data_IF_108357725883
#
_entry.id   IF_108357725883
#
_cell.length_a   1.000
_cell.length_b   1.000
_cell.length_c   1.000
_cell.angle_alpha   90.00
_cell.angle_beta   90.00
_cell.angle_gamma   90.00
#
_symmetry.space_group_name_H-M   'P 1'
#
loop_
_entity.id
_entity.type
_entity.pdbx_description
1 polymer ?
#
# COMPACT_ATOMS: atom_id res chain seq x y z
N UNK A 1 0.02 18.62 47.11
CA UNK A 1 -1.38 17.92 46.81
C UNK A 1 -0.91 17.60 45.13
N UNK A 2 1.03 18.39 44.41
CA UNK A 2 1.46 17.94 43.46
C UNK A 2 2.26 16.88 43.39
N UNK A 3 3.14 16.74 44.52
CA UNK A 3 4.02 15.49 44.62
C UNK A 3 3.43 14.26 44.81
N UNK A 4 2.10 14.32 45.04
CA UNK A 4 1.38 12.79 45.03
C UNK A 4 0.91 12.64 43.51
N UNK A 5 1.18 13.47 42.70
CA UNK A 5 0.68 13.25 41.71
C UNK A 5 1.55 12.49 40.51
N UNK A 6 2.85 13.07 40.62
CA UNK A 6 4.03 12.73 40.49
C UNK A 6 4.71 11.25 41.05
N UNK A 7 4.32 10.59 42.32
CA UNK A 7 4.08 9.95 42.41
C UNK A 7 3.29 8.25 41.68
N UNK A 8 2.17 9.01 41.71
CA UNK A 8 0.70 8.06 41.06
C UNK A 8 1.22 7.91 39.49
N UNK A 9 1.71 8.81 38.59
CA UNK A 9 2.68 8.76 37.78
C UNK A 9 3.65 7.71 37.24
N UNK A 10 4.48 7.96 38.24
CA UNK A 10 6.00 7.12 38.72
C UNK A 10 5.08 5.88 38.74
N UNK A 11 4.33 5.60 39.25
CA UNK A 11 3.76 3.77 39.69
C UNK A 11 3.01 3.21 38.53
N UNK A 12 2.62 4.22 37.76
CA UNK A 12 1.91 4.18 36.61
C UNK A 12 2.57 3.54 35.53
N UNK A 13 3.69 4.18 35.06
CA UNK A 13 5.06 4.31 34.06
C UNK A 13 5.57 3.13 34.67
N UNK A 14 5.80 2.60 35.65
CA UNK A 14 6.80 1.37 35.98
C UNK A 14 5.48 -0.03 35.54
N UNK A 15 4.20 0.08 36.21
CA UNK A 15 3.15 -0.90 36.10
C UNK A 15 3.01 -1.36 34.09
N UNK A 16 3.53 0.02 33.16
CA UNK A 16 3.46 -0.86 31.84
C UNK A 16 4.80 -1.29 31.29
N UNK A 17 5.88 -1.31 32.16
CA UNK A 17 6.68 -2.34 31.67
C UNK A 17 7.33 -3.31 32.05
N UNK A 18 6.17 -4.37 33.26
CA UNK A 18 6.29 -5.46 33.44
C UNK A 18 5.12 -6.47 33.04
N UNK A 19 3.99 -5.72 32.34
CA UNK A 19 2.98 -6.54 32.40
C UNK A 19 2.91 -7.30 30.54
N UNK A 20 4.20 -7.08 29.82
CA UNK A 20 3.75 -7.73 28.33
C UNK A 20 4.90 -9.23 27.84
N UNK A 21 4.91 -10.35 29.26
CA UNK A 21 4.97 -11.20 29.16
C UNK A 21 4.11 -12.50 29.55
N UNK A 22 2.50 -12.77 29.28
CA UNK A 22 2.45 -13.79 29.03
C UNK A 22 0.50 -13.81 28.71
N UNK A 23 0.46 -14.53 27.96
CA UNK A 23 -0.47 -15.03 27.16
C UNK A 23 -2.03 -15.78 27.82
N UNK A 24 -2.98 -15.91 27.15
CA UNK A 24 -4.31 -16.64 27.53
C UNK A 24 -5.28 -15.98 27.90
N UNK A 25 -6.48 -16.34 27.27
CA UNK A 25 -7.61 -15.15 26.93
C UNK A 25 -8.89 -15.79 28.56
N UNK A 26 -9.86 -15.03 28.58
CA UNK A 26 -11.33 -15.15 28.63
C UNK A 26 -11.95 -13.79 28.27
N UNK A 27 -13.50 -13.91 28.76
CA UNK A 27 -14.15 -12.91 27.88
C UNK A 27 -14.94 -12.40 28.51
N UNK A 28 -15.43 -11.47 28.14
CA UNK A 28 -16.92 -10.45 28.63
C UNK A 28 -16.59 -9.50 29.27
N UNK A 29 -16.99 -7.95 29.07
CA UNK A 29 -18.79 -7.74 28.42
C UNK A 29 -18.20 -6.25 29.07
N UNK A 30 -19.62 -5.34 28.34
CA UNK A 30 -19.80 -4.02 28.58
C UNK A 30 -19.33 -2.95 27.41
N UNK A 31 -19.80 -2.42 26.55
CA UNK A 31 -21.03 -1.91 25.87
C UNK A 31 -20.50 -0.54 26.25
N UNK A 32 -20.08 0.19 25.34
CA UNK A 32 -20.73 1.94 24.36
C UNK A 32 -20.98 1.55 23.09
N UNK A 33 -22.68 2.23 22.68
CA UNK A 33 -22.80 2.44 21.41
C UNK A 33 -22.84 2.95 20.95
N UNK A 34 -22.27 2.84 19.31
CA UNK A 34 -22.24 4.11 18.10
C UNK A 34 -22.66 2.93 16.73
N UNK A 35 -24.14 3.27 16.14
CA UNK A 35 -23.99 2.59 14.91
C UNK A 35 -23.40 3.19 13.44
N UNK A 36 -22.82 2.12 13.17
CA UNK A 36 -22.31 1.99 11.51
C UNK A 36 -21.49 0.84 10.84
N UNK A 37 -20.56 -0.14 11.79
CA UNK A 37 -19.99 -0.79 11.12
C UNK A 37 -20.66 -2.29 11.18
N UNK A 38 -21.15 -2.82 12.05
CA UNK A 38 -21.58 -4.01 12.52
C UNK A 38 -22.76 -4.81 11.27
N UNK A 39 -23.24 -3.71 10.54
CA UNK A 39 -24.12 -3.72 9.45
C UNK A 39 -23.09 -4.16 8.22
N UNK A 40 -22.01 -3.68 8.53
CA UNK A 40 -20.99 -4.17 7.32
C UNK A 40 -20.47 -5.70 7.11
N UNK A 41 -20.04 -6.14 8.21
CA UNK A 41 -20.03 -7.56 9.26
C UNK A 41 -21.18 -7.76 8.21
N UNK A 42 -21.81 -7.65 9.63
CA UNK A 42 -23.58 -9.02 9.16
C UNK A 42 -23.72 -9.05 7.96
N UNK A 43 -23.79 -8.26 7.21
CA UNK A 43 -24.31 -8.08 5.29
C UNK A 43 -22.76 -9.17 4.79
N UNK A 44 -21.80 -9.18 4.80
CA UNK A 44 -20.82 -10.05 4.44
C UNK A 44 -20.89 -11.21 5.01
N UNK A 45 -20.89 -11.41 6.23
CA UNK A 45 -21.67 -12.94 6.80
C UNK A 45 -22.96 -13.32 6.01
N UNK A 46 -23.51 -12.73 5.78
CA UNK A 46 -25.16 -13.29 5.41
C UNK A 46 -24.60 -13.40 3.55
N UNK A 47 -23.62 -13.01 3.10
CA UNK A 47 -23.61 -13.08 1.99
C UNK A 47 -22.71 -14.05 1.19
N UNK A 48 -21.79 -14.43 3.01
CA UNK A 48 -21.22 -15.72 2.52
C UNK A 48 -21.81 -17.13 2.89
N UNK A 49 -22.80 -16.83 3.93
CA UNK A 49 -24.08 -17.67 4.15
C UNK A 49 -24.63 -18.09 2.87
N UNK A 50 -25.12 -17.18 2.39
CA UNK A 50 -25.61 -17.40 1.08
C UNK A 50 -24.87 -17.72 -0.38
N UNK A 51 -24.02 -17.58 -0.05
CA UNK A 51 -23.29 -18.47 -1.30
C UNK A 51 -22.68 -19.77 -1.21
N UNK A 52 -22.62 -20.24 0.72
CA UNK A 52 -22.61 -21.57 0.88
C UNK A 52 -23.99 -22.21 0.80
N UNK A 53 -25.17 -21.63 1.21
CA UNK A 53 -26.14 -22.40 0.61
C UNK A 53 -26.23 -22.83 -0.55
N UNK A 54 -25.98 -21.70 -1.11
CA UNK A 54 -26.20 -21.70 -2.74
C UNK A 54 -25.45 -22.31 -3.15
N UNK A 55 -24.12 -23.06 -2.58
CA UNK A 55 -23.06 -24.42 -3.73
C UNK A 55 -23.97 -25.23 -2.84
N UNK A 56 -24.25 -25.43 -1.60
CA UNK A 56 -24.92 -26.68 -1.16
C UNK A 56 -26.12 -27.33 -2.10
N UNK A 57 -26.82 -26.38 -1.94
CA UNK A 57 -28.04 -26.27 -3.08
C UNK A 57 -27.58 -27.24 -4.15
N UNK A 58 -26.96 -26.27 -5.04
CA UNK A 58 -26.01 -26.84 -5.98
C UNK A 58 -25.50 -28.67 -5.78
N UNK A 59 -24.95 -28.62 -4.78
CA UNK A 59 -24.15 -30.25 -4.63
C UNK A 59 -25.68 -31.08 -4.74
N UNK A 60 -26.65 -30.68 -3.85
CA UNK A 60 -27.56 -31.48 -3.51
C UNK A 60 -28.29 -31.98 -4.70
N UNK A 61 -28.87 -30.98 -5.55
CA UNK A 61 -29.35 -31.08 -7.31
C UNK A 61 -28.76 -31.90 -7.85
N UNK A 62 -27.25 -31.75 -7.94
CA UNK A 62 -26.26 -32.65 -8.68
C UNK A 62 -26.22 -34.16 -8.37
N UNK A 63 -26.30 -34.44 -6.89
CA UNK A 63 -26.59 -35.46 -5.66
C UNK A 63 -27.93 -36.62 -6.27
N UNK A 64 -28.88 -35.61 -6.15
CA UNK A 64 -30.37 -36.04 -6.59
C UNK A 64 -30.46 -36.48 -7.80
N UNK A 65 -29.60 -36.02 -9.02
CA UNK A 65 -29.75 -36.36 -10.35
C UNK A 65 -29.11 -37.47 -10.58
N UNK A 66 -27.51 -37.30 -10.00
CA UNK A 66 -26.71 -38.59 -9.57
C UNK A 66 -27.58 -40.03 -9.66
N UNK A 67 -28.22 -39.62 -8.06
CA UNK A 67 -28.99 -40.79 -7.63
C UNK A 67 -30.03 -41.18 -8.81
N UNK A 68 -31.01 -40.47 -9.20
CA UNK A 68 -31.90 -40.70 -10.09
C UNK A 68 -31.17 -41.62 -10.85
N UNK A 69 -30.15 -41.42 -11.92
CA UNK A 69 -29.11 -41.77 -12.79
C UNK A 69 -29.30 -43.32 -12.33
N UNK A 70 -28.59 -43.29 -10.86
CA UNK A 70 -28.46 -44.94 -10.55
C UNK A 70 -29.83 -45.56 -10.29
N UNK A 71 -30.67 -45.22 -10.01
CA UNK A 71 -32.57 -45.84 -10.00
C UNK A 71 -32.16 -46.48 -10.85
N UNK A 72 -31.84 -45.46 -12.18
CA UNK A 72 -33.17 -45.99 -13.56
C UNK A 72 -32.04 -47.07 -13.78
N UNK A 73 -30.74 -47.17 -13.39
CA UNK A 73 -29.78 -48.27 -14.24
C UNK A 73 -30.41 -49.54 -12.88
N UNK A 74 -30.68 -48.86 -11.76
CA UNK A 74 -30.61 -50.44 -10.91
C UNK A 74 -32.09 -51.13 -11.45
N UNK A 75 -33.28 -50.53 -11.69
CA UNK A 75 -34.30 -51.21 -12.28
C UNK A 75 -34.01 -51.85 -13.52
N UNK A 76 -33.35 -51.04 -14.28
CA UNK A 76 -32.90 -51.88 -15.78
C UNK A 76 -32.20 -52.94 -15.35
N UNK A 77 -30.99 -53.36 -14.63
CA UNK A 77 -30.61 -54.27 -14.03
C UNK A 77 -31.50 -55.35 -13.61
N UNK A 78 -32.80 -55.08 -12.82
CA UNK A 78 -33.83 -56.20 -12.36
C UNK A 78 -34.57 -56.40 -12.73
N UNK A 79 -34.83 -55.69 -14.02
CA UNK A 79 -35.44 -55.89 -15.22
C UNK A 79 -34.63 -57.04 -16.36
N UNK A 80 -33.55 -57.15 -15.79
CA UNK A 80 -32.39 -58.30 -16.68
C UNK A 80 -32.23 -59.45 -15.81
N UNK A 81 -32.60 -59.24 -14.54
CA UNK A 81 -32.23 -60.74 -13.28
C UNK A 81 -33.70 -61.05 -13.50
N UNK A 82 -35.21 -60.62 -13.59
CA UNK A 82 -35.87 -61.13 -13.88
C UNK A 82 -36.65 -62.20 -14.90
N UNK A 83 -36.08 -61.17 -16.05
CA UNK A 83 -35.57 -62.06 -17.64
C UNK A 83 -34.97 -63.45 -17.72
N UNK A 84 -34.08 -62.98 -16.44
CA UNK A 84 -32.49 -64.26 -16.29
C UNK A 84 -33.65 -65.38 -15.85
N UNK A 85 -34.10 -64.66 -14.45
CA UNK A 85 -34.89 -66.36 -13.58
C UNK A 85 -35.86 -66.69 -14.42
N UNK A 86 -36.65 -66.08 -15.09
CA UNK A 86 -37.50 -66.26 -16.35
C UNK A 86 -37.05 -67.60 -16.82
N UNK A 87 -36.27 -67.13 -17.72
CA UNK A 87 -35.44 -67.80 -18.38
C UNK A 87 -35.25 -69.39 -17.87
N UNK A 88 -34.54 -69.28 -16.63
CA UNK A 88 -34.14 -70.31 -16.04
C UNK A 88 -34.65 -70.92 -15.36
N UNK A 89 -36.02 -70.21 -15.05
CA UNK A 89 -37.65 -71.36 -14.51
C UNK A 89 -37.90 -72.10 -15.95
N UNK A 90 -37.99 -71.55 -17.21
CA UNK A 90 -38.45 -72.07 -18.30
C UNK A 90 -37.62 -73.70 -18.82
N UNK A 91 -36.42 -73.02 -18.50
CA UNK A 91 -34.82 -73.96 -18.56
C UNK A 91 -35.35 -75.34 -17.88
N UNK A 92 -35.72 -74.93 -16.60
CA UNK A 92 -35.27 -75.78 -15.84
C UNK A 92 -36.98 -77.02 -16.11
N UNK A 93 -38.11 -75.93 -16.53
CA UNK A 93 -39.54 -76.45 -16.66
C UNK A 93 -38.69 -77.70 -18.15
N UNK A 94 -38.29 -77.32 -18.99
CA UNK A 94 -37.74 -78.00 -20.12
C UNK A 94 -36.61 -79.23 -20.03
N UNK A 95 -35.90 -79.18 -19.03
CA UNK A 95 -35.20 -79.58 -18.36
C UNK A 95 -35.98 -81.17 -16.96
N UNK A 96 -36.84 -80.67 -16.51
CA UNK A 96 -37.77 -81.50 -15.88
C UNK A 96 -39.07 -82.84 -16.84
N UNK A 97 -39.16 -81.51 -17.99
CA UNK A 97 -39.89 -82.15 -18.99
C UNK A 97 -39.67 -83.38 -19.73
N UNK A 98 -37.85 -83.27 -20.06
CA UNK A 98 -37.18 -84.13 -20.79
C UNK A 98 -36.98 -85.50 -19.87
N UNK A 99 -36.80 -84.90 -18.70
CA UNK A 99 -36.21 -86.14 -17.72
C UNK A 99 -37.94 -86.87 -17.57
N UNK A 100 -38.76 -85.98 -17.85
CA UNK A 100 -40.32 -87.33 -17.72
C UNK A 100 -40.12 -87.99 -19.06
N UNK A 101 -39.63 -87.52 -19.78
CA UNK A 101 -40.02 -88.30 -21.40
C UNK A 101 -38.50 -89.35 -21.48
N UNK A 102 -38.63 -90.13 -20.43
CA UNK A 102 -37.35 -91.21 -20.38
C UNK A 102 -37.93 -92.12 -21.25
N UNK A 103 -38.28 -92.75 -22.03
CA UNK A 103 -37.72 -93.59 -22.95
C UNK A 103 -38.08 -93.48 -24.61
N UNK A 104 -36.98 -93.78 -25.53
CA UNK A 104 -36.51 -93.96 -27.01
C UNK A 104 -35.79 -93.22 -27.74
N UNK A 105 -34.97 -93.88 -28.12
CA UNK A 105 -34.01 -93.48 -29.20
C UNK A 105 -32.80 -93.20 -28.95
N UNK A 106 -31.78 -93.77 -28.92
CA UNK A 106 -29.92 -93.22 -28.99
C UNK A 106 -29.52 -92.78 -29.35
N UNK A 107 -29.92 -92.80 -30.75
CA UNK A 107 -29.43 -92.64 -31.94
C UNK A 107 -29.65 -92.01 -33.44
N UNK A 108 -30.93 -91.30 -32.81
CA UNK A 108 -31.65 -89.92 -33.48
C UNK A 108 -31.20 -88.78 -32.45
N UNK A 109 -31.10 -88.69 -31.19
CA UNK A 109 -30.94 -88.27 -30.50
C UNK A 109 -29.28 -87.15 -30.74
N UNK A 110 -28.28 -88.02 -30.54
CA UNK A 110 -27.18 -87.80 -30.91
C UNK A 110 -27.01 -86.98 -32.47
N UNK A 111 -27.58 -87.32 -33.74
CA UNK A 111 -27.79 -86.47 -35.12
C UNK A 111 -28.68 -85.01 -34.15
N UNK A 112 -29.15 -85.34 -33.46
CA UNK A 112 -30.00 -83.40 -33.46
C UNK A 112 -29.20 -82.83 -32.60
N UNK A 113 -28.53 -83.57 -31.38
CA UNK A 113 -27.65 -83.03 -30.48
C UNK A 113 -26.25 -82.43 -31.50
N UNK A 114 -26.12 -82.95 -32.96
CA UNK A 114 -24.78 -82.70 -33.30
C UNK A 114 -25.42 -81.32 -34.14
N UNK A 115 -26.31 -81.44 -34.57
CA UNK A 115 -26.63 -80.13 -35.58
C UNK A 115 -26.82 -79.20 -34.77
N UNK A 116 -27.70 -79.11 -33.42
CA UNK A 116 -27.63 -78.59 -32.92
C UNK A 116 -26.20 -77.73 -32.01
N UNK A 117 -25.59 -78.62 -31.59
CA UNK A 117 -23.70 -78.31 -31.27
C UNK A 117 -23.07 -77.58 -32.18
N UNK A 118 -23.37 -78.18 -33.62
CA UNK A 118 -22.64 -77.08 -34.71
C UNK A 118 -23.67 -75.72 -35.09
N UNK A 119 -24.52 -75.67 -34.36
CA UNK A 119 -25.54 -74.33 -34.72
C UNK A 119 -25.16 -73.44 -33.48
N UNK A 120 -25.23 -73.66 -32.27
CA UNK A 120 -24.60 -73.45 -31.01
C UNK A 120 -22.76 -73.03 -31.22
N UNK A 121 -22.24 -73.89 -32.00
CA UNK A 121 -20.95 -73.64 -32.28
C UNK A 121 -20.55 -72.30 -32.76
N UNK A 122 -21.85 -72.09 -33.93
CA UNK A 122 -21.74 -70.56 -35.03
C UNK A 122 -22.05 -69.54 -34.45
N UNK A 123 -22.79 -69.61 -33.10
CA UNK A 123 -23.60 -68.44 -32.32
C UNK A 123 -22.18 -67.95 -31.33
N UNK A 124 -21.67 -69.38 -30.78
CA UNK A 124 -20.45 -69.07 -29.80
C UNK A 124 -19.18 -67.75 -30.70
N UNK A 125 -19.29 -68.86 -32.12
CA UNK A 125 -18.01 -68.06 -33.09
C UNK A 125 -18.32 -66.52 -33.40
N UNK A 126 -19.42 -66.11 -33.35
CA UNK A 126 -20.40 -64.35 -33.58
C UNK A 126 -20.13 -63.99 -32.45
N UNK A 127 -20.98 -64.39 -30.82
CA UNK A 127 -20.56 -63.64 -30.03
C UNK A 127 -19.06 -63.43 -29.65
N UNK A 128 -18.31 -64.52 -30.49
CA UNK A 128 -17.07 -63.99 -30.18
C UNK A 128 -15.99 -62.88 -30.58
N UNK A 129 -16.81 -62.87 -31.68
CA UNK A 129 -16.20 -61.67 -32.91
C UNK A 129 -16.96 -60.27 -32.65
N UNK A 130 -18.20 -60.37 -32.07
CA UNK A 130 -18.73 -59.38 -31.13
C UNK A 130 -18.05 -58.55 -29.78
N UNK A 131 -17.76 -59.79 -28.99
CA UNK A 131 -16.68 -59.24 -27.94
C UNK A 131 -15.56 -58.90 -28.15
N UNK A 132 -15.09 -59.44 -29.19
CA UNK A 132 -13.60 -58.87 -29.83
C UNK A 132 -13.44 -57.35 -30.26
N UNK A 133 -14.57 -57.43 -31.06
CA UNK A 133 -15.40 -55.77 -31.56
C UNK A 133 -15.45 -54.56 -30.85
N UNK A 134 -16.05 -55.07 -30.29
CA UNK A 134 -16.52 -54.02 -28.91
C UNK A 134 -15.55 -53.89 -27.77
N UNK A 135 -14.71 -54.87 -27.51
CA UNK A 135 -13.21 -54.41 -26.37
C UNK A 135 -12.29 -53.57 -27.48
N UNK A 136 -12.43 -53.31 -28.91
CA UNK A 136 -11.51 -52.62 -29.36
C UNK A 136 -12.00 -51.42 -29.79
N UNK A 137 -13.41 -50.83 -29.32
CA UNK A 137 -14.14 -50.08 -29.57
C UNK A 137 -14.03 -49.00 -28.06
N UNK A 138 -13.80 -50.28 -26.83
CA UNK A 138 -13.89 -49.63 -25.31
C UNK A 138 -12.31 -49.55 -25.83
N UNK A 139 -11.38 -50.14 -25.54
CA UNK A 139 -9.76 -49.33 -26.01
C UNK A 139 -9.57 -48.12 -26.11
N UNK A 140 -10.54 -47.78 -27.55
CA UNK A 140 -10.33 -46.80 -28.24
C UNK A 140 -10.93 -45.44 -27.90
N UNK A 141 -11.93 -45.78 -27.03
CA UNK A 141 -13.08 -45.00 -26.03
C UNK A 141 -11.90 -44.44 -24.74
N UNK A 142 -11.39 -45.65 -24.01
CA UNK A 142 -10.51 -45.46 -23.07
C UNK A 142 -9.15 -44.77 -23.58
N UNK A 143 -8.43 -44.91 -24.49
CA UNK A 143 -7.47 -43.83 -24.93
C UNK A 143 -8.03 -42.44 -25.27
N UNK A 144 -8.87 -42.51 -25.62
CA UNK A 144 -9.21 -40.97 -25.93
C UNK A 144 -10.03 -40.29 -24.61
N UNK A 145 -10.61 -40.73 -23.68
CA UNK A 145 -10.83 -40.54 -22.23
C UNK A 145 -9.16 -40.00 -21.57
N UNK A 146 -8.57 -40.86 -21.40
CA UNK A 146 -7.32 -40.72 -20.90
C UNK A 146 -6.52 -39.25 -21.55
N UNK A 147 -6.63 -39.10 -22.92
CA UNK A 147 -6.05 -38.13 -23.69
C UNK A 147 -7.13 -36.54 -23.47
N UNK A 148 -8.19 -36.49 -23.14
CA UNK A 148 -8.98 -35.54 -22.82
C UNK A 148 -8.84 -35.33 -21.19
N UNK A 149 -8.80 -36.53 -20.25
CA UNK A 149 -8.45 -36.21 -19.02
C UNK A 149 -7.12 -35.41 -19.38
N UNK A 150 -5.97 -35.57 -19.75
CA UNK A 150 -4.56 -34.93 -19.99
C UNK A 150 -4.88 -33.49 -20.20
N UNK A 151 -5.72 -33.23 -21.66
CA UNK A 151 -6.05 -31.90 -21.56
C UNK A 151 -6.98 -31.34 -20.13
N UNK A 152 -7.69 -31.92 -19.60
CA UNK A 152 -8.47 -31.52 -18.78
C UNK A 152 -7.65 -30.86 -17.28
N UNK A 153 -6.56 -31.56 -17.31
CA UNK A 153 -5.21 -31.15 -16.48
C UNK A 153 -4.17 -29.84 -16.82
N UNK A 154 -3.95 -30.12 -18.23
CA UNK A 154 -3.46 -29.07 -18.47
C UNK A 154 -4.17 -27.66 -18.49
N UNK A 155 -5.24 -27.83 -18.52
CA UNK A 155 -6.18 -26.74 -18.63
C UNK A 155 -6.37 -25.81 -17.40
N UNK A 156 -6.25 -26.88 -16.31
CA UNK A 156 -6.68 -26.91 -14.69
C UNK A 156 -4.99 -26.05 -14.48
N UNK A 157 -4.12 -26.77 -14.71
CA UNK A 157 -2.79 -26.05 -14.03
C UNK A 157 -2.71 -24.38 -15.14
N UNK A 158 -3.08 -24.37 -16.31
CA UNK A 158 -3.21 -22.90 -16.64
C UNK A 158 -3.97 -22.46 -16.29
N UNK A 159 -5.12 -22.41 -15.87
CA UNK A 159 -6.12 -21.70 -14.97
C UNK A 159 -5.59 -21.58 -13.40
N UNK A 160 -4.65 -22.21 -13.00
CA UNK A 160 -4.84 -21.99 -11.71
C UNK A 160 -3.27 -21.05 -11.36
N UNK A 161 -2.38 -20.91 -12.89
CA UNK A 161 -1.55 -20.04 -13.24
C UNK A 161 -2.27 -18.53 -13.42
N UNK A 162 -3.19 -18.54 -13.89
CA UNK A 162 -3.86 -17.77 -14.75
C UNK A 162 -4.47 -16.64 -13.05
N UNK A 163 -5.17 -17.65 -12.54
CA UNK A 163 -5.85 -16.99 -11.14
C UNK A 163 -4.56 -16.43 -10.03
N UNK A 164 -3.54 -17.45 -10.15
CA UNK A 164 -2.06 -16.56 -9.24
C UNK A 164 -1.56 -15.12 -9.74
N UNK A 165 -1.56 -15.09 -11.14
CA UNK A 165 -1.17 -13.55 -11.59
C UNK A 165 -2.14 -12.58 -11.61
N UNK A 166 -3.39 -13.15 -11.27
CA UNK A 166 -4.70 -12.03 -11.23
C UNK A 166 -4.47 -11.53 -10.04
N UNK A 167 -5.03 -12.42 -9.26
CA UNK A 167 -4.53 -11.90 -7.63
C UNK A 167 -3.28 -11.42 -7.05
N UNK A 168 -2.58 -11.49 -7.75
CA UNK A 168 -0.95 -10.70 -7.95
C UNK A 168 -1.00 -8.93 -8.31
N UNK A 169 -1.94 -9.34 -9.58
CA UNK A 169 -2.06 -7.98 -10.19
C UNK A 169 -3.14 -6.99 -9.26
N UNK A 170 -4.42 -7.60 -8.90
CA UNK A 170 -5.02 -7.23 -7.72
C UNK A 170 -4.77 -6.41 -6.39
N UNK A 171 -3.75 -7.42 -5.93
CA UNK A 171 -2.68 -6.75 -5.06
C UNK A 171 -2.38 -5.46 -5.47
N UNK A 172 -1.65 -5.38 -6.50
CA UNK A 172 -0.84 -4.41 -6.55
C UNK A 172 -1.63 -2.78 -7.40
N UNK A 173 -2.91 -3.55 -7.80
CA UNK A 173 -4.00 -2.33 -8.12
C UNK A 173 -4.04 -2.01 -6.54
N UNK A 174 -4.88 -2.50 -5.43
CA UNK A 174 -5.18 -2.69 -4.49
C UNK A 174 -3.87 -1.54 -3.20
N UNK A 175 -2.73 -1.80 -3.86
CA UNK A 175 -1.84 -0.88 -3.35
C UNK A 175 -1.45 0.36 -3.85
N UNK A 176 -1.40 0.52 -5.37
CA UNK A 176 -1.58 1.55 -5.70
C UNK A 176 -2.56 2.74 -5.63
N UNK A 177 -3.70 2.04 -5.62
CA UNK A 177 -5.20 2.73 -5.01
C UNK A 177 -5.26 3.37 -3.59
N UNK A 178 -4.27 2.62 -2.56
CA UNK A 178 -4.06 2.97 -1.45
C UNK A 178 -3.10 4.44 -1.01
N UNK A 179 -1.91 4.62 -1.79
CA UNK A 179 -0.87 5.19 -2.20
C UNK A 179 -1.81 6.41 -2.63
N UNK A 180 -2.71 6.31 -3.74
CA UNK A 180 -3.26 7.56 -4.34
C UNK A 180 -4.54 7.97 -3.42
N UNK A 181 -5.06 7.54 -2.51
CA UNK A 181 -6.00 8.21 -1.30
C UNK A 181 -4.96 8.90 -0.57
N UNK A 182 -3.89 8.08 0.04
CA UNK A 182 -2.89 9.08 1.05
C UNK A 182 -2.65 10.14 0.23
N UNK A 183 -2.30 10.04 -1.07
CA UNK A 183 -1.63 11.14 -1.71
C UNK A 183 -3.02 12.22 -2.15
N UNK A 184 -4.10 11.82 -1.87
CA UNK A 184 -4.82 13.05 -2.31
C UNK A 184 -5.26 13.70 -0.67
N UNK A 185 -5.77 12.92 0.40
CA UNK A 185 -5.95 13.12 1.46
C UNK A 185 -4.63 14.19 2.12
N UNK A 186 -3.25 14.04 1.57
CA UNK A 186 -2.28 15.05 1.66
C UNK A 186 -2.36 16.44 0.85
N UNK A 187 -2.52 16.03 -0.22
CA UNK A 187 -3.42 17.05 -1.21
C UNK A 187 -4.29 17.85 -0.43
N UNK A 188 -5.06 17.65 -0.26
CA UNK A 188 -6.15 17.73 0.52
C UNK A 188 -5.65 18.66 2.01
N UNK A 189 -4.84 18.43 2.86
CA UNK A 189 -4.45 19.23 4.09
C UNK A 189 -3.73 20.24 3.69
N UNK A 190 -2.25 19.79 2.84
CA UNK A 190 -1.95 20.55 2.51
C UNK A 190 -2.26 22.46 1.45
N UNK A 191 -4.08 21.67 0.75
CA UNK A 191 -4.52 22.73 0.41
C UNK A 191 -5.19 23.63 2.04
N UNK A 192 -5.74 22.82 2.97
CA UNK A 192 -5.92 23.52 4.18
C UNK A 192 -5.32 24.42 4.92
N UNK A 193 -3.94 23.92 4.84
CA UNK A 193 -2.91 24.74 5.61
C UNK A 193 -2.57 25.87 5.14
N UNK A 194 -2.29 25.48 3.55
CA UNK A 194 -1.90 26.83 3.06
C UNK A 194 -3.23 28.09 2.54
N UNK A 195 -4.52 27.61 2.99
CA UNK A 195 -5.46 28.69 2.72
C UNK A 195 -5.28 29.12 4.19
N UNK A 196 -4.90 28.40 5.33
CA UNK A 196 -5.09 28.85 6.76
C UNK A 196 -4.10 29.61 6.47
N UNK A 197 -2.78 29.43 6.77
CA UNK A 197 -1.63 30.18 6.12
C UNK A 197 -2.06 31.97 5.26
N UNK A 198 -2.46 31.44 4.08
CA UNK A 198 -2.76 32.98 3.40
C UNK A 198 -3.41 33.53 4.08
N UNK A 199 -4.62 33.29 4.88
CA UNK A 199 -5.94 33.99 6.10
C UNK A 199 -4.86 34.38 6.99
N UNK A 200 -3.89 33.80 8.14
CA UNK A 200 -2.95 35.20 9.07
C UNK A 200 -2.28 35.29 8.67
N UNK A 201 -1.53 35.59 7.17
CA UNK A 201 -0.99 36.21 6.48
C UNK A 201 -1.73 37.58 6.16
N UNK A 202 -2.69 37.40 5.48
CA UNK A 202 -3.59 38.46 5.29
C UNK A 202 -3.91 39.21 6.23
N UNK A 203 -4.52 38.77 7.79
CA UNK A 203 -4.32 39.23 9.32
C UNK A 203 -3.45 40.13 9.23
N UNK A 204 -2.47 39.61 9.15
CA UNK A 204 -0.69 39.85 9.95
C UNK A 204 -0.42 41.08 8.72
N UNK A 205 -0.97 41.04 7.51
CA UNK A 205 0.06 42.10 6.34
C UNK A 205 -1.03 43.00 6.40
N UNK A 206 -2.61 43.01 6.60
CA UNK A 206 -3.46 43.95 6.74
C UNK A 206 -3.43 45.20 7.61
N UNK A 207 -2.36 45.13 8.64
CA UNK A 207 -2.14 45.42 9.40
C UNK A 207 -0.89 46.19 10.04
N UNK A 208 0.24 45.64 8.92
CA UNK A 208 1.92 45.85 8.76
C UNK A 208 2.00 45.98 7.67
N UNK A 209 1.59 46.29 6.63
CA UNK A 209 1.72 46.85 5.02
C UNK A 209 1.09 48.37 4.70
N UNK A 210 2.12 49.07 4.21
CA UNK A 210 1.26 50.31 3.55
C UNK A 210 0.35 50.04 2.77
N UNK A 211 -0.78 50.95 2.60
CA UNK A 211 -2.20 50.84 1.56
C UNK A 211 -1.68 50.76 0.35
N UNK A 212 -0.62 51.36 0.09
CA UNK A 212 -0.16 51.41 -1.41
C UNK A 212 0.38 49.86 -1.68
N UNK A 213 1.11 49.12 -0.71
CA UNK A 213 1.35 48.02 -1.06
C UNK A 213 0.72 46.87 -0.98
N UNK A 214 -0.24 46.88 -0.30
CA UNK A 214 -1.26 46.11 -0.34
C UNK A 214 -2.09 46.04 -1.57
N UNK A 215 -2.57 47.27 -2.13
CA UNK A 215 -3.13 47.44 -3.05
C UNK A 215 -2.32 46.55 -4.39
N UNK A 216 -1.03 47.03 -4.60
CA UNK A 216 -0.25 46.28 -5.25
C UNK A 216 -0.33 44.65 -5.20
N UNK A 217 -0.25 43.63 -3.97
CA UNK A 217 -0.61 42.43 -3.91
C UNK A 217 -1.95 42.05 -4.41
N UNK A 218 -3.02 42.98 -4.15
CA UNK A 218 -3.94 42.35 -4.48
C UNK A 218 -4.15 42.18 -6.35
N UNK A 219 -3.53 43.71 -6.61
CA UNK A 219 -3.58 44.00 -8.17
C UNK A 219 -2.82 42.58 -9.22
N UNK A 220 -1.41 42.44 -8.58
CA UNK A 220 -0.82 41.08 -8.81
C UNK A 220 -1.52 39.91 -8.79
N UNK A 221 -2.31 39.65 -7.44
CA UNK A 221 -3.07 38.67 -7.43
C UNK A 221 -4.27 38.15 -8.37
N UNK A 222 -4.66 39.40 -8.05
CA UNK A 222 -6.16 39.62 -9.60
C UNK A 222 -5.45 38.88 -11.09
N UNK A 223 -4.05 39.83 -11.58
CA UNK A 223 -3.62 39.49 -12.64
C UNK A 223 -3.34 37.97 -12.93
N UNK A 224 -2.14 37.63 -11.51
CA UNK A 224 -2.12 36.24 -11.74
C UNK A 224 -3.40 35.05 -12.04
N UNK A 225 -4.60 35.50 -11.01
CA UNK A 225 -5.85 34.75 -11.26
C UNK A 225 -6.43 34.64 -12.28
N UNK A 226 -6.93 36.07 -13.48
CA UNK A 226 -7.25 36.12 -14.84
C UNK A 226 -6.30 35.61 -15.73
N UNK A 227 -4.67 35.99 -15.57
CA UNK A 227 -3.79 34.85 -16.47
C UNK A 227 -4.06 33.41 -16.55
N UNK A 228 -4.28 33.12 -15.19
CA UNK A 228 -3.93 31.23 -15.13
C UNK A 228 -5.71 30.82 -15.51
N UNK A 229 -6.30 31.41 -15.60
CA UNK A 229 -7.82 31.14 -15.49
C UNK A 229 -8.05 32.01 -17.45
N UNK A 230 -7.32 32.29 -17.94
CA UNK A 230 -7.92 32.66 -19.29
C UNK A 230 -6.89 31.89 -20.43
N UNK A 231 -5.63 31.45 -19.63
CA UNK A 231 -4.93 30.97 -20.57
C UNK A 231 -4.02 29.23 -19.85
N UNK A 232 -3.84 29.46 -18.69
CA UNK A 232 -3.36 28.43 -18.02
C UNK A 232 -4.11 27.02 -17.86
N UNK A 233 -5.66 27.50 -17.22
CA UNK A 233 -6.75 26.39 -17.40
C UNK A 233 -6.99 25.76 -18.56
N UNK A 234 -7.05 26.20 -19.34
CA UNK A 234 -7.63 26.44 -21.26
C UNK A 234 -6.74 25.01 -21.63
N UNK A 235 -5.26 25.50 -21.52
CA UNK A 235 -4.44 24.72 -22.30
C UNK A 235 -4.06 23.51 -21.36
N UNK A 236 -4.26 23.30 -19.92
CA UNK A 236 -4.33 22.04 -19.25
C UNK A 236 -5.69 21.01 -19.79
N UNK A 237 -6.85 21.64 -19.54
CA UNK A 237 -8.00 21.09 -19.63
C UNK A 237 -7.92 20.39 -21.10
N UNK A 238 -7.85 20.70 -21.99
CA UNK A 238 -7.11 20.17 -23.62
C UNK A 238 -6.11 19.06 -23.46
N UNK A 239 -5.03 19.43 -23.01
CA UNK A 239 -3.84 18.65 -22.72
C UNK A 239 -4.56 17.20 -21.95
N UNK A 240 -5.59 17.29 -20.67
CA UNK A 240 -6.67 16.22 -20.30
C UNK A 240 -7.34 15.70 -21.23
N UNK A 241 -8.17 16.19 -22.01
CA UNK A 241 -9.17 15.99 -22.89
C UNK A 241 -8.28 14.98 -23.76
N UNK A 242 -7.08 15.17 -24.55
CA UNK A 242 -6.48 14.72 -25.44
C UNK A 242 -5.48 13.42 -24.59
N UNK A 243 -5.32 13.53 -23.50
CA UNK A 243 -4.98 12.01 -22.60
C UNK A 243 -5.67 11.24 -23.00
N UNK A 244 -7.24 11.69 -22.45
CA UNK A 244 -8.46 10.70 -22.29
C UNK A 244 -8.98 10.12 -23.53
N UNK A 245 -8.57 10.98 -24.39
CA UNK A 245 -8.88 10.70 -26.15
C UNK A 245 -8.07 9.53 -25.95
N UNK A 246 -6.67 9.72 -25.95
CA UNK A 246 -5.52 9.29 -26.35
C UNK A 246 -5.81 7.33 -25.60
N UNK A 247 -5.95 7.73 -24.22
CA UNK A 247 -6.48 6.26 -23.40
C UNK A 247 -7.28 5.67 -24.11
N UNK A 248 -8.63 6.51 -24.28
CA UNK A 248 -9.97 5.79 -24.78
C UNK A 248 -9.22 4.87 -26.05
N UNK A 249 -8.35 5.97 -27.07
CA UNK A 249 -8.14 5.07 -28.28
C UNK A 249 -7.26 3.71 -28.24
N UNK A 250 -6.26 4.22 -27.58
CA UNK A 250 -5.58 2.84 -26.90
C UNK A 250 -6.44 1.52 -26.42
N UNK A 251 -7.12 1.57 -25.52
CA UNK A 251 -8.04 0.59 -24.88
C UNK A 251 -8.77 0.22 -26.21
N UNK A 252 -9.36 0.59 -27.22
CA UNK A 252 -10.33 0.02 -28.34
C UNK A 252 -8.77 -0.75 -29.17
N UNK A 253 -7.88 -0.21 -29.26
CA UNK A 253 -6.70 -0.94 -30.12
C UNK A 253 -5.96 -1.91 -29.55
N UNK A 254 -6.10 -2.33 -28.21
CA UNK A 254 -5.55 -3.26 -27.03
C UNK A 254 -6.33 -4.84 -27.50
N UNK A 255 -7.32 -4.43 -27.78
CA UNK A 255 -7.97 -6.18 -27.65
C UNK A 255 -7.55 -7.08 -29.04
N UNK A 256 -7.59 -6.57 -30.42
CA UNK A 256 -7.09 -7.36 -31.71
C UNK A 256 -5.39 -7.12 -31.81
N UNK A 257 -4.80 -6.63 -31.08
CA UNK A 257 -3.19 -6.16 -31.31
C UNK A 257 -2.19 -6.54 -30.47
N UNK A 258 -2.60 -7.37 -29.33
CA UNK A 258 -1.73 -7.89 -28.53
C UNK A 258 -0.52 -9.12 -29.20
N UNK A 259 -1.08 -10.16 -30.34
CA UNK A 259 -0.84 -10.76 -30.88
C UNK A 259 0.41 -10.32 -31.78
N UNK A 260 -0.73 -9.34 -32.89
CA UNK A 260 0.29 -9.03 -33.91
C UNK A 260 1.78 -8.24 -33.22
N UNK A 261 1.38 -7.33 -32.39
CA UNK A 261 2.66 -6.68 -31.01
C UNK A 261 3.94 -8.02 -31.09
N UNK A 262 3.44 -8.50 -30.49
CA UNK A 262 4.39 -9.80 -30.45
C UNK A 262 5.67 -10.18 -31.21
N UNK A 263 4.58 -10.50 -32.24
CA UNK A 263 5.19 -11.29 -33.34
C UNK A 263 5.99 -9.77 -34.51
N UNK A 264 5.55 -8.93 -35.21
CA UNK A 264 6.09 -8.05 -36.00
C UNK A 264 6.65 -7.14 -35.46
N UNK A 265 6.22 -5.65 -34.40
CA UNK A 265 6.56 -4.61 -33.85
C UNK A 265 7.76 -4.57 -33.16
N UNK A 266 7.78 -5.73 -32.19
CA UNK A 266 9.05 -5.54 -31.26
C UNK A 266 10.22 -5.93 -31.68
N UNK A 267 10.18 -6.33 -33.01
CA UNK A 267 11.62 -6.46 -33.28
C UNK A 267 12.02 -5.22 -34.38
N UNK A 268 10.76 -4.89 -35.24
CA UNK A 268 11.07 -3.60 -36.06
C UNK A 268 11.49 -1.72 -34.97
N UNK A 269 10.39 -2.07 -34.04
CA UNK A 269 10.86 -0.67 -33.46
C UNK A 269 11.76 -1.16 -32.03
N UNK A 270 12.62 -2.36 -32.05
CA UNK A 270 13.79 -2.09 -31.64
C UNK A 270 15.42 -1.79 -32.53
N UNK A 271 14.68 -1.71 -34.21
CA UNK A 271 15.45 -1.39 -34.94
C UNK A 271 15.57 0.10 -35.11
N UNK A 272 14.44 0.15 -35.79
CA UNK A 272 14.15 2.01 -35.56
C UNK A 272 14.08 2.58 -34.17
N UNK A 273 14.53 2.04 -33.21
CA UNK A 273 14.82 3.32 -31.96
C UNK A 273 16.33 2.87 -31.40
N UNK A 274 17.18 1.69 -32.08
CA UNK A 274 18.52 2.18 -32.37
C UNK A 274 19.16 3.05 -33.18
N UNK A 275 18.47 3.20 -34.33
CA UNK A 275 18.80 4.58 -35.52
C UNK A 275 18.33 5.94 -34.93
N UNK A 276 16.99 5.68 -33.84
CA UNK A 276 16.76 7.12 -33.58
C UNK A 276 17.94 7.65 -32.37
N UNK A 277 17.85 6.92 -31.61
CA UNK A 277 19.03 7.07 -30.41
C UNK A 277 20.29 7.35 -31.14
N UNK A 278 21.02 6.82 -31.98
CA UNK A 278 22.59 6.70 -32.75
C UNK A 278 22.22 8.26 -33.01
N UNK A 279 20.89 8.36 -34.07
CA UNK A 279 21.24 10.02 -34.85
C UNK A 279 20.51 11.19 -33.37
N UNK A 280 19.64 10.76 -32.21
CA UNK A 280 19.62 11.90 -31.63
C UNK A 280 20.86 12.22 -30.47
N UNK A 281 21.81 10.98 -30.13
CA UNK A 281 22.89 11.16 -29.45
C UNK A 281 23.77 12.39 -29.78
N UNK A 282 24.12 12.96 -31.13
CA UNK A 282 24.85 14.42 -31.46
C UNK A 282 24.28 15.37 -30.70
N UNK A 283 22.66 15.41 -30.91
CA UNK A 283 21.78 17.08 -30.17
C UNK A 283 21.72 16.86 -29.03
N UNK A 284 21.70 15.36 -28.18
CA UNK A 284 21.90 15.75 -26.75
C UNK A 284 23.05 16.25 -26.12
N UNK A 285 24.06 15.32 -26.81
CA UNK A 285 25.53 16.09 -26.42
C UNK A 285 25.58 17.32 -27.15
N UNK A 286 25.37 17.97 -28.19
CA UNK A 286 25.42 19.60 -27.98
C UNK A 286 24.36 19.93 -27.01
N UNK A 287 23.58 19.82 -26.90
CA UNK A 287 22.63 20.45 -25.88
C UNK A 287 23.05 20.55 -24.69
N UNK A 288 24.11 19.55 -23.94
CA UNK A 288 24.34 19.61 -22.88
C UNK A 288 25.58 20.00 -23.00
N UNK A 289 26.64 20.10 -23.57
CA UNK A 289 27.83 21.40 -23.89
C UNK A 289 27.41 22.43 -23.99
N UNK A 290 26.08 22.66 -24.49
CA UNK A 290 25.83 23.93 -24.81
C UNK A 290 25.14 25.03 -23.33
N UNK A 291 24.34 23.78 -22.45
CA UNK A 291 24.19 24.22 -21.17
C UNK A 291 25.08 24.22 -20.36
N UNK A 292 25.85 23.29 -20.21
CA UNK A 292 27.16 23.60 -19.62
C UNK A 292 28.10 24.74 -19.27
N UNK A 293 27.99 25.35 -20.86
CA UNK A 293 29.00 26.60 -20.99
C UNK A 293 27.62 27.44 -20.41
N UNK A 294 26.19 27.53 -20.73
CA UNK A 294 25.47 28.79 -20.23
C UNK A 294 25.50 28.74 -18.22
N UNK A 295 26.06 27.83 -18.26
CA UNK A 295 25.59 27.34 -16.68
C UNK A 295 27.58 28.24 -16.12
N UNK A 296 28.16 27.66 -16.22
CA UNK A 296 29.51 28.14 -16.03
C UNK A 296 29.65 29.63 -16.01
N UNK A 297 29.55 30.50 -17.62
CA UNK A 297 29.27 31.38 -17.67
C UNK A 297 28.52 32.35 -17.02
N UNK A 298 27.20 31.95 -16.58
CA UNK A 298 26.51 32.63 -15.58
C UNK A 298 26.82 32.52 -14.51
N UNK A 299 27.22 31.40 -13.24
CA UNK A 299 27.93 31.13 -12.72
C UNK A 299 29.25 32.12 -12.67
N UNK A 300 30.23 32.34 -13.05
CA UNK A 300 31.04 33.39 -13.26
C UNK A 300 30.50 34.45 -13.09
N UNK A 301 29.20 35.08 -13.87
CA UNK A 301 28.73 36.31 -14.11
C UNK A 301 28.09 36.72 -12.66
N UNK A 302 27.91 35.60 -12.44
CA UNK A 302 27.07 35.97 -11.06
C UNK A 302 27.85 36.27 -10.08
N UNK A 303 28.86 35.89 -10.23
CA UNK A 303 30.03 35.83 -8.56
C UNK A 303 30.41 36.57 -9.08
N UNK A 304 31.10 37.85 -9.72
CA UNK A 304 31.62 38.96 -10.08
C UNK A 304 30.26 40.23 -9.62
N UNK A 305 28.82 40.00 -10.08
CA UNK A 305 28.32 41.12 -9.30
C UNK A 305 28.10 40.84 -7.76
N UNK A 306 28.10 39.50 -7.37
CA UNK A 306 28.40 38.93 -6.05
C UNK A 306 29.69 40.11 -5.24
N UNK A 307 30.36 40.11 -5.89
CA UNK A 307 31.53 40.54 -5.16
C UNK A 307 31.27 42.21 -5.33
N UNK A 308 31.15 42.37 -6.80
CA UNK A 308 30.80 44.05 -6.51
C UNK A 308 29.79 44.49 -5.79
N UNK A 309 28.75 43.80 -5.35
CA UNK A 309 27.67 44.02 -4.52
C UNK A 309 28.58 44.01 -2.96
N UNK A 310 29.52 42.79 -2.45
CA UNK A 310 30.15 43.15 -1.49
C UNK A 310 30.82 43.82 -1.15
N UNK A 311 31.89 44.65 -2.52
CA UNK A 311 32.85 45.54 -1.82
C UNK A 311 31.79 47.08 -1.69
N UNK A 312 31.01 47.26 -2.65
CA UNK A 312 29.91 48.65 -2.37
C UNK A 312 29.19 48.39 -0.76
N UNK A 313 29.13 47.22 -0.02
CA UNK A 313 28.64 47.31 1.07
C UNK A 313 29.77 47.06 1.83
N UNK A 314 30.59 47.30 1.92
CA UNK A 314 32.18 46.87 2.87
C UNK A 314 32.10 48.66 3.38
N UNK A 315 32.43 49.61 2.65
CA UNK A 315 32.15 50.63 3.16
C UNK A 315 31.06 51.02 4.18
N UNK A 316 29.64 50.19 4.41
CA UNK A 316 28.82 50.55 5.20
C UNK A 316 28.71 49.71 6.07
N UNK A 317 29.23 47.96 5.82
CA UNK A 317 29.71 47.41 7.11
C UNK A 317 30.80 47.30 8.41
N UNK A 318 31.89 48.24 7.79
CA UNK A 318 33.21 49.27 8.15
C UNK A 318 32.83 50.35 8.97
N UNK A 319 31.69 51.42 8.63
CA UNK A 319 31.06 52.06 9.39
C UNK A 319 30.18 52.03 10.35
N UNK A 320 29.35 50.58 10.02
CA UNK A 320 28.85 49.94 11.40
C UNK A 320 29.68 49.52 12.03
N UNK A 321 30.55 48.68 12.10
CA UNK A 321 31.83 47.90 13.06
C UNK A 321 32.12 49.23 13.68
N UNK A 322 32.68 50.71 12.89
CA UNK A 322 32.81 51.75 13.74
C UNK A 322 32.28 51.84 15.22
N UNK A 323 30.86 52.53 14.27
CA UNK A 323 29.87 52.85 15.48
C UNK A 323 29.49 52.03 16.59
N UNK A 324 29.40 50.64 16.03
CA UNK A 324 29.02 49.19 17.09
C UNK A 324 29.71 49.02 18.05
N UNK A 325 31.51 48.86 17.95
CA UNK A 325 32.76 48.49 18.51
C UNK A 325 32.75 48.84 19.76
N UNK A 326 32.81 50.16 20.19
CA UNK A 326 32.66 50.94 21.74
C UNK A 326 31.17 50.66 22.62
N UNK A 327 30.13 50.20 21.80
CA UNK A 327 29.54 49.50 22.65
C UNK A 327 29.54 47.96 22.94
N UNK A 328 29.54 47.39 21.74
CA UNK A 328 30.42 45.97 22.25
C UNK A 328 31.49 45.93 23.10
N UNK A 329 32.45 46.88 23.00
CA UNK A 329 33.56 46.48 23.87
C UNK A 329 33.03 47.20 25.29
N UNK A 330 31.95 47.97 25.21
CA UNK A 330 32.02 48.42 26.49
C UNK A 330 30.92 47.34 27.53
N UNK A 331 29.72 46.29 26.70
CA UNK A 331 29.28 45.49 26.79
C UNK A 331 29.72 44.50 27.34
N UNK A 332 30.93 44.14 26.64
CA UNK A 332 32.18 42.83 26.97
C UNK A 332 33.01 43.39 28.45
N UNK A 333 32.96 44.72 28.33
CA UNK A 333 33.93 45.39 29.55
C UNK A 333 33.19 44.91 30.61
N UNK A 334 31.83 45.28 30.70
CA UNK A 334 31.16 45.17 31.84
C UNK A 334 30.27 43.42 32.24
N UNK A 335 30.08 43.01 30.95
CA UNK A 335 29.99 41.36 30.83
C UNK A 335 31.44 40.25 31.58
N UNK A 336 32.42 41.01 31.04
CA UNK A 336 33.56 40.28 31.59
C UNK A 336 33.73 39.39 33.27
N UNK A 337 33.17 40.84 34.10
CA UNK A 337 33.57 40.43 35.91
C UNK A 337 32.88 38.96 36.19
N UNK A 338 31.14 39.25 35.57
CA UNK A 338 29.90 38.70 35.70
C UNK A 338 30.08 36.92 35.15
N UNK A 339 30.48 37.16 33.54
CA UNK A 339 31.30 35.68 32.98
C UNK A 339 32.13 34.78 34.12
N UNK A 340 33.40 35.87 34.36
CA UNK A 340 34.51 35.36 35.00
C UNK A 340 34.17 34.38 36.37
N UNK A 341 33.33 35.41 36.75
CA UNK A 341 32.52 35.11 38.43
C UNK A 341 31.89 33.91 38.50
N UNK A 342 30.60 33.69 37.04
CA UNK A 342 29.67 32.49 36.83
C UNK A 342 30.96 31.23 36.00
N UNK A 343 31.51 31.46 35.66
CA UNK A 343 32.65 30.76 35.50
C UNK A 343 33.10 29.99 36.77
N UNK A 344 33.73 30.75 37.62
CA UNK A 344 34.31 30.21 38.60
C UNK A 344 33.04 29.25 39.93
N UNK A 345 31.70 30.03 39.86
CA UNK A 345 30.82 28.98 40.53
C UNK A 345 30.36 28.21 39.88
N UNK A 346 30.42 27.81 38.11
CA UNK A 346 30.35 26.61 37.64
C UNK A 346 31.27 25.69 37.42
N UNK A 347 32.71 26.08 38.13
CA UNK A 347 34.07 25.15 37.66
C UNK A 347 33.10 23.65 38.59
N UNK A 348 32.61 23.94 39.67
CA UNK A 348 32.70 22.93 40.60
C UNK A 348 31.42 21.82 39.74
N UNK A 349 30.36 22.46 39.30
CA UNK A 349 29.21 21.58 38.48
C UNK A 349 29.33 21.08 37.02
N UNK A 350 30.15 21.61 36.35
CA UNK A 350 30.83 21.53 34.97
C UNK A 350 31.60 20.42 35.43
N UNK A 351 32.57 20.16 36.34
CA UNK A 351 33.37 18.60 36.63
C UNK A 351 32.35 17.48 36.91
N UNK A 352 30.81 17.76 38.05
CA UNK A 352 30.12 16.68 37.78
C UNK A 352 29.40 16.40 37.17
N UNK A 353 29.19 17.63 36.18
CA UNK A 353 28.29 17.15 34.34
C UNK A 353 29.20 16.61 33.52
N UNK A 354 30.23 17.10 33.74
CA UNK A 354 31.60 16.04 32.73
C UNK A 354 31.39 14.77 33.05
N UNK A 355 31.67 14.54 34.56
CA UNK A 355 31.67 12.95 35.20
C UNK A 355 30.14 12.47 35.32
N UNK A 356 29.30 12.63 35.24
CA UNK A 356 27.70 12.44 34.88
C UNK A 356 27.57 12.12 33.33
N UNK A 357 27.73 12.92 32.49
CA UNK A 357 27.89 12.95 31.28
C UNK A 357 28.52 12.00 30.19
N UNK A 358 30.00 11.17 31.11
CA UNK A 358 31.13 10.30 30.58
C UNK A 358 30.45 9.04 31.12
N UNK A 359 29.01 9.23 32.30
CA UNK A 359 29.20 7.88 32.85
C UNK A 359 27.79 7.17 31.75
N UNK A 360 27.05 8.49 31.23
CA UNK A 360 25.99 8.44 30.19
C UNK A 360 26.16 7.66 29.24
N UNK A 361 27.26 7.95 28.66
CA UNK A 361 28.02 7.98 27.30
C UNK A 361 28.52 6.29 27.39
N UNK A 362 28.90 6.23 28.61
CA UNK A 362 29.45 4.88 28.58
C UNK A 362 28.34 4.00 29.04
N UNK A 363 27.51 4.33 29.55
CA UNK A 363 26.25 3.68 29.58
C UNK A 363 24.89 3.49 28.37
N UNK A 364 25.03 4.13 27.79
CA UNK A 364 24.32 4.47 25.99
C UNK A 364 25.44 4.04 25.15
N UNK A 365 26.46 3.69 25.44
CA UNK A 365 27.15 3.04 24.16
C UNK A 365 27.46 1.57 24.10
N UNK A 366 26.88 1.42 25.57
CA UNK A 366 26.37 -0.50 25.81
C UNK A 366 25.10 -0.60 25.65
N UNK A 367 24.66 0.27 25.83
CA UNK A 367 23.12 -0.04 25.50
C UNK A 367 22.62 0.08 24.00
N UNK A 368 23.16 0.81 23.70
CA UNK A 368 23.31 1.03 21.92
C UNK A 368 23.75 -0.17 21.10
N UNK A 369 24.83 -1.16 21.92
CA UNK A 369 25.51 -2.36 21.43
C UNK A 369 24.69 -3.37 21.56
N UNK A 370 24.06 -3.40 22.57
CA UNK A 370 22.90 -4.23 23.13
C UNK A 370 21.65 -4.59 22.18
N UNK A 371 21.22 -3.33 21.79
CA UNK A 371 20.30 -3.00 21.23
C UNK A 371 20.46 -3.19 19.89
N UNK A 372 21.61 -3.24 19.18
CA UNK A 372 22.61 -3.32 17.93
C UNK A 372 21.93 -4.82 18.17
N UNK A 373 22.51 -5.11 18.63
CA UNK A 373 22.65 -7.19 18.63
C UNK A 373 21.07 -7.58 18.71
N UNK A 374 20.17 -7.50 19.21
CA UNK A 374 18.96 -7.81 19.80
C UNK A 374 18.25 -7.30 18.31
N UNK A 375 17.68 -6.20 17.38
CA UNK A 375 17.37 -5.71 16.59
C UNK A 375 18.22 -6.89 15.37
N UNK A 376 19.15 -7.15 14.97
CA UNK A 376 20.31 -7.60 14.19
C UNK A 376 19.81 -9.09 14.09
N UNK A 377 19.53 -9.76 15.42
CA UNK A 377 19.17 -11.34 15.78
C UNK A 377 17.49 -11.06 15.44
N UNK A 378 16.75 -10.22 15.41
CA UNK A 378 15.46 -10.10 15.39
C UNK A 378 15.21 -10.10 13.85
N UNK A 379 16.19 -8.93 12.87
CA UNK A 379 15.31 -9.20 11.61
C UNK A 379 16.45 -10.04 10.99
N UNK A 380 17.15 -11.02 11.40
CA UNK A 380 17.68 -12.54 11.00
C UNK A 380 16.59 -13.16 11.18
N UNK A 381 15.78 -13.32 12.19
CA UNK A 381 14.66 -14.61 12.62
C UNK A 381 13.69 -14.42 11.49
N UNK A 382 13.23 -13.22 10.94
CA UNK A 382 12.25 -13.70 9.61
C UNK A 382 12.78 -13.20 8.50
N UNK A 383 12.05 -14.11 7.25
CA UNK A 383 12.90 -14.24 6.05
C UNK A 383 13.11 -12.95 5.34
N UNK A 384 11.29 -12.23 5.32
CA UNK A 384 11.65 -10.60 4.79
C UNK A 384 12.31 -9.91 5.61
N UNK A 385 12.61 -9.51 6.49
CA UNK A 385 13.93 -8.80 7.23
C UNK A 385 15.15 -8.55 7.27
N UNK A 386 15.27 -10.51 6.83
CA UNK A 386 16.88 -10.76 6.30
C UNK A 386 17.81 -9.73 5.42
N UNK A 387 16.92 -9.18 4.82
CA UNK A 387 17.33 -8.26 3.85
C UNK A 387 17.38 -7.18 4.16
N UNK A 388 16.79 -6.24 5.12
CA UNK A 388 17.18 -5.45 6.11
C UNK A 388 17.77 -5.52 7.23
N UNK A 389 18.55 -6.58 7.76
CA UNK A 389 19.38 -6.82 8.07
C UNK A 389 21.03 -5.95 8.01
N UNK A 390 21.07 -4.89 7.46
CA UNK A 390 22.63 -4.11 6.76
C UNK A 390 22.87 -3.54 8.10
N UNK A 391 24.21 -3.42 8.16
CA UNK A 391 25.06 -2.76 9.58
C UNK A 391 24.34 -1.74 9.31
N UNK A 392 24.43 -0.75 8.68
CA UNK A 392 23.78 0.94 8.98
C UNK A 392 22.23 0.89 9.23
N UNK A 393 21.63 0.04 8.76
CA UNK A 393 20.37 0.59 9.48
C UNK A 393 19.93 -0.24 10.63
N UNK A 394 20.48 -1.13 10.94
CA UNK A 394 21.03 -1.90 12.75
C UNK A 394 21.42 -0.34 13.28
N UNK A 395 22.43 0.18 12.84
CA UNK A 395 22.77 1.17 13.67
C UNK A 395 21.83 2.30 13.70
N UNK A 396 21.44 3.02 12.76
CA UNK A 396 20.56 3.70 12.49
C UNK A 396 19.28 3.53 13.80
N UNK A 397 18.57 2.14 13.49
CA UNK A 397 17.35 1.84 14.19
C UNK A 397 17.72 1.89 15.94
N UNK A 398 19.21 1.48 16.55
CA UNK A 398 19.45 1.16 17.48
C UNK A 398 19.48 2.63 18.33
N UNK A 399 20.11 3.90 17.18
CA UNK A 399 20.20 5.32 17.71
C UNK A 399 19.08 5.97 17.82
N UNK A 400 18.20 6.03 16.76
CA UNK A 400 16.90 6.13 16.90
C UNK A 400 16.01 5.64 18.68
N UNK A 401 16.22 4.45 18.77
CA UNK A 401 15.40 4.02 20.32
C UNK A 401 16.54 4.66 20.97
N UNK A 402 17.21 5.21 21.12
CA UNK A 402 18.21 5.57 22.20
C UNK A 402 17.82 6.89 22.25
N UNK A 403 17.78 7.58 21.13
CA UNK A 403 17.43 8.94 21.19
C UNK A 403 16.01 9.40 21.55
N UNK A 404 14.78 8.85 21.25
CA UNK A 404 13.42 8.84 21.65
C UNK A 404 13.59 9.37 22.94
N UNK A 405 13.56 8.65 24.19
CA UNK A 405 13.51 8.89 25.43
C UNK A 405 13.88 10.20 25.40
N UNK A 406 14.90 10.90 25.03
CA UNK A 406 15.69 12.10 25.28
C UNK A 406 15.02 12.84 24.32
N UNK A 407 14.87 12.62 23.59
CA UNK A 407 13.74 13.45 22.86
C UNK A 407 12.48 13.83 23.65
N UNK A 408 11.77 12.76 23.84
CA UNK A 408 10.65 12.67 25.24
C UNK A 408 10.87 13.74 25.91
N UNK A 409 12.16 13.61 26.82
CA UNK A 409 12.30 14.11 28.10
C UNK A 409 12.60 15.76 27.45
N UNK A 410 13.09 15.94 26.53
CA UNK A 410 13.44 17.35 25.86
C UNK A 410 12.16 18.08 25.28
N UNK A 411 11.46 17.54 25.05
CA UNK A 411 9.90 17.96 24.64
C UNK A 411 9.10 18.42 25.98
N UNK A 412 9.55 17.34 26.91
CA UNK A 412 8.32 17.70 28.34
C UNK A 412 9.32 18.81 29.01
N UNK A 413 10.89 18.70 28.82
CA UNK A 413 11.32 20.43 29.95
C UNK A 413 10.65 21.40 28.89
N UNK A 414 10.80 21.11 27.15
CA UNK A 414 10.42 22.78 26.79
C UNK A 414 8.96 22.98 26.95
N UNK A 415 8.27 21.89 27.35
CA UNK A 415 7.02 22.35 28.02
C UNK A 415 6.51 22.89 28.93
N UNK A 416 7.46 22.49 30.06
CA UNK A 416 7.03 23.13 30.99
C UNK A 416 8.28 24.10 31.46
N UNK A 417 9.14 24.93 30.84
CA UNK A 417 10.54 25.92 31.03
C UNK A 417 9.56 27.25 30.16
N UNK A 418 9.14 27.05 28.49
CA UNK A 418 8.74 27.35 27.71
C UNK A 418 7.36 27.60 27.59
N UNK A 419 6.92 27.25 28.94
CA UNK A 419 5.13 27.55 28.19
C UNK A 419 4.75 28.91 28.63
N UNK A 420 4.12 29.68 27.05
CA UNK A 420 4.16 30.73 26.51
C UNK A 420 3.18 31.69 27.40
N UNK A 421 4.27 32.59 27.93
CA UNK A 421 3.50 33.49 28.92
C UNK A 421 2.19 34.43 27.57
N UNK A 422 0.67 34.06 27.68
CA UNK A 422 0.13 34.71 27.13
C UNK A 422 0.19 36.16 27.67
N UNK A 423 0.41 37.00 27.24
CA UNK A 423 0.37 38.46 27.69
C UNK A 423 -1.20 38.83 27.92
N UNK A 424 -1.63 38.80 28.63
CA UNK A 424 -2.77 39.85 29.00
C UNK A 424 -2.40 40.76 28.68
N UNK A 425 -3.19 41.15 28.01
CA UNK A 425 -3.88 42.65 27.86
C UNK A 425 -4.07 43.34 28.54
N UNK A 426 -3.10 44.07 29.28
CA UNK A 426 -3.52 45.33 30.33
C UNK A 426 -4.88 46.40 29.50
N UNK A 427 -5.62 46.18 29.81
CA UNK A 427 -6.69 47.36 29.14
C UNK A 427 -6.86 48.52 30.50
N UNK A 428 -5.59 49.53 30.10
CA UNK A 428 -5.88 51.04 30.91
C UNK A 428 -6.39 51.37 30.01
N UNK A 429 -7.97 51.74 30.60
CA UNK A 429 -8.89 52.44 30.31
C UNK A 429 -8.63 54.09 30.66
N UNK A 430 -9.30 55.12 30.10
CA UNK A 430 -8.91 56.06 30.45
C UNK A 430 -7.54 57.38 29.98
N UNK A 431 -7.73 58.72 29.74
CA UNK A 431 -8.48 59.83 29.58
C UNK A 431 -8.35 60.25 28.41
N UNK A 432 -8.88 61.39 28.04
CA UNK A 432 -9.35 62.66 26.87
C UNK A 432 -8.01 63.38 27.52
N UNK A 433 -7.69 64.21 26.73
CA UNK A 433 -7.03 65.90 26.96
C UNK A 433 -7.89 66.17 25.69
N UNK A 434 -8.74 67.13 25.32
CA UNK A 434 -9.22 67.62 24.64
C UNK A 434 -8.59 69.25 24.40
N UNK A 435 -7.70 69.32 23.43
CA UNK A 435 -7.41 70.81 23.01
C UNK A 435 -8.04 72.14 23.37
N UNK A 436 -7.48 72.54 24.00
CA UNK A 436 -8.54 74.07 24.05
C UNK A 436 -7.42 75.10 23.17
N UNK A 437 -7.90 75.92 22.31
CA UNK A 437 -7.52 76.75 21.61
C UNK A 437 -7.39 78.21 22.60
N UNK A 438 -6.43 78.82 22.18
CA UNK A 438 -6.56 79.96 23.43
C UNK A 438 -6.68 81.44 22.04
N UNK A 439 -7.79 81.98 22.29
CA UNK A 439 -8.53 82.90 21.36
C UNK A 439 -7.34 84.36 22.19
N UNK A 440 -6.72 84.87 21.23
CA UNK A 440 -6.69 85.98 20.82
C UNK A 440 -7.47 87.25 21.96
N UNK A 441 -6.98 88.20 22.91
CA UNK A 441 -7.17 89.79 23.37
C UNK A 441 -6.02 90.46 23.03
N UNK A 442 -6.00 91.69 22.62
CA UNK A 442 -5.16 93.02 22.68
C UNK A 442 -5.48 93.87 23.87
N UNK A 443 -4.78 94.75 23.98
CA UNK A 443 -4.90 95.82 24.34
C UNK A 443 -4.24 95.70 26.05
N UNK A 444 -3.60 96.90 26.86
CA UNK A 444 -3.21 97.89 26.12
C UNK A 444 -1.90 98.55 26.69
N UNK A 445 -0.93 99.39 26.57
CA UNK A 445 0.51 99.85 26.83
C UNK A 445 1.20 99.98 26.07
#
# INVERSE_FOLDING_TARGET
MEASKLLIASIAISLVFVGVWADAGAEEEAVIVEPDVSDSVLKLELEQLRSKISALESSILDKTRELKSKDESIAHLEKIIEEKAASILSLQSEIESVQRQGTVDAEELVKRANVESGELGKQVEKLKNEIELQNRRRHALDARASEAEKKVQELSLKLENLQKTNDEQRHRIHKTERALKVAEEELMRAQLEATAKSMELSQAHGAWLPPWLAAHIIHYQEFAATYWKEHAKPALDVILEKATEKLAQAQKWVEPQLETAKTKWVPAIKERWVIFVNNAEPYVQIVYTKTVEVYHTSKSTIATYVIEVLELADPYFQLTKKFSKPYIDQVATITKPHVEQMQVYLKPYTKWVILAYGKFLKSATTYHRQVQAGIRERLKHYELTKVLATKELVWFMASALLALPIFLVYRLLLNTFCSKKTIKSTRNGHSNHTRRNPKQRHADK
#
